data_IF_312206819418
#
_entry.id   IF_312206819418
#
_cell.length_a   1.000
_cell.length_b   1.000
_cell.length_c   1.000
_cell.angle_alpha   90.00
_cell.angle_beta   90.00
_cell.angle_gamma   90.00
#
_symmetry.space_group_name_H-M   'P 1'
#
loop_
_entity.id
_entity.type
_entity.pdbx_description
1 polymer ?
#
# COMPACT_ATOMS: atom_id res chain seq x y z
N UNK A 1 -7.63 -9.53 -6.03
CA UNK A 1 -6.90 -9.95 -4.72
C UNK A 1 -5.98 -8.85 -4.03
N UNK A 2 -5.43 -7.46 -3.79
CA UNK A 2 -5.74 -5.98 -3.30
C UNK A 2 -6.77 -5.68 -2.40
N UNK A 3 -7.46 -5.61 -3.65
CA UNK A 3 -9.05 -5.56 -2.59
C UNK A 3 -9.48 -6.25 -1.13
N UNK A 4 -9.46 -7.59 -1.75
CA UNK A 4 -10.24 -8.96 -1.12
C UNK A 4 -9.46 -8.77 0.29
N UNK A 5 -7.94 -8.78 0.40
CA UNK A 5 -6.84 -8.82 1.48
C UNK A 5 -7.07 -7.84 2.37
N UNK A 6 -7.34 -6.48 2.12
CA UNK A 6 -7.75 -5.45 2.69
C UNK A 6 -9.23 -5.03 3.21
N UNK A 7 -10.22 -6.10 2.46
CA UNK A 7 -11.63 -5.78 2.82
C UNK A 7 -11.99 -6.71 3.64
N UNK A 8 -11.54 -7.75 3.86
CA UNK A 8 -11.96 -8.36 5.13
C UNK A 8 -11.28 -7.70 6.59
N UNK A 9 -10.28 -7.24 6.35
CA UNK A 9 -9.64 -6.35 7.67
C UNK A 9 -10.55 -5.53 8.35
N UNK A 10 -11.35 -4.68 7.33
CA UNK A 10 -12.49 -3.48 7.52
C UNK A 10 -14.21 -4.59 7.70
N UNK A 11 -13.89 -5.45 7.70
CA UNK A 11 -15.35 -5.87 8.06
C UNK A 11 -15.35 -6.07 9.23
N UNK A 12 -14.38 -6.08 10.56
CA UNK A 12 -14.51 -6.66 11.83
C UNK A 12 -14.11 -5.51 12.71
N UNK A 13 -14.26 -4.75 12.22
CA UNK A 13 -13.87 -3.39 13.25
C UNK A 13 -14.87 -2.55 14.21
N UNK A 14 -16.13 -2.78 13.19
CA UNK A 14 -17.00 -2.35 13.99
C UNK A 14 -17.95 -3.34 15.07
N UNK A 15 -17.74 -4.39 14.73
CA UNK A 15 -18.15 -5.92 14.96
C UNK A 15 -17.55 -6.25 15.87
N UNK A 16 -16.65 -6.29 16.10
CA UNK A 16 -15.57 -7.24 16.96
C UNK A 16 -15.51 -7.26 18.75
N UNK A 17 -15.54 -6.09 18.80
CA UNK A 17 -15.93 -5.42 20.12
C UNK A 17 -17.81 -6.05 20.92
N UNK A 18 -18.22 -5.54 20.10
CA UNK A 18 -20.19 -5.99 20.74
C UNK A 18 -20.02 -7.93 20.81
N UNK A 19 -19.60 -8.28 19.54
CA UNK A 19 -19.36 -9.84 19.21
C UNK A 19 -18.87 -10.40 20.47
N UNK A 20 -17.65 -10.02 20.76
CA UNK A 20 -16.55 -10.37 22.23
C UNK A 20 -17.06 -10.54 23.43
N UNK A 21 -17.92 -9.65 23.60
CA UNK A 21 -19.20 -8.99 24.93
C UNK A 21 -20.25 -10.08 24.77
N UNK A 22 -21.02 -10.65 23.62
CA UNK A 22 -22.12 -11.47 23.36
C UNK A 22 -21.02 -12.83 23.65
N UNK A 23 -20.46 -13.26 23.11
CA UNK A 23 -19.96 -14.24 22.83
C UNK A 23 -19.32 -15.00 24.91
N UNK A 24 -18.65 -14.32 25.18
CA UNK A 24 -17.94 -14.22 26.60
C UNK A 24 -18.61 -12.79 27.05
N UNK A 25 -19.50 -12.63 28.15
CA UNK A 25 -19.83 -11.79 28.92
C UNK A 25 -18.58 -11.20 30.12
N UNK A 26 -17.97 -12.40 30.54
CA UNK A 26 -16.29 -12.07 31.29
C UNK A 26 -15.45 -11.56 30.60
N UNK A 27 -15.45 -11.27 29.22
CA UNK A 27 -14.17 -10.84 28.46
C UNK A 27 -14.18 -8.88 28.38
N UNK A 28 -12.96 -9.06 28.83
CA UNK A 28 -12.36 -7.28 29.30
C UNK A 28 -12.01 -6.74 28.04
N UNK A 29 -12.02 -5.72 28.04
CA UNK A 29 -11.78 -4.67 27.27
C UNK A 29 -10.19 -4.60 26.72
N UNK A 30 -9.68 -5.15 27.95
CA UNK A 30 -7.92 -5.25 27.76
C UNK A 30 -7.77 -6.49 27.04
N UNK A 31 -8.75 -7.33 26.98
CA UNK A 31 -8.62 -8.84 26.14
C UNK A 31 -8.85 -8.83 24.88
N UNK A 32 -9.42 -7.85 24.70
CA UNK A 32 -9.96 -7.49 22.72
C UNK A 32 -8.63 -6.56 22.55
N UNK A 33 -8.00 -5.95 23.34
CA UNK A 33 -6.60 -5.05 22.84
C UNK A 33 -5.73 -6.50 22.80
N UNK A 34 -5.65 -7.68 22.97
CA UNK A 34 -4.52 -9.01 23.29
C UNK A 34 -5.28 -9.47 21.57
N UNK A 35 -6.67 -9.32 21.57
CA UNK A 35 -7.28 -10.29 20.33
C UNK A 35 -5.75 -9.26 18.81
N UNK A 36 -6.29 -8.33 19.02
CA UNK A 36 -6.01 -7.39 17.84
C UNK A 36 -4.71 -7.14 17.45
N UNK A 37 -3.58 -7.26 19.26
CA UNK A 37 -2.38 -7.25 18.94
C UNK A 37 -1.98 -8.56 18.49
N UNK A 38 -2.37 -9.92 18.99
CA UNK A 38 -2.46 -10.88 18.44
C UNK A 38 -2.02 -11.31 16.73
N UNK A 39 -3.34 -10.39 16.02
CA UNK A 39 -3.34 -10.41 14.87
C UNK A 39 -2.21 -9.58 14.30
N UNK A 40 -1.46 -8.31 14.65
CA UNK A 40 -0.82 -7.17 14.65
C UNK A 40 0.78 -8.26 14.49
N UNK A 41 0.93 -9.28 15.54
CA UNK A 41 2.13 -9.41 15.61
C UNK A 41 2.32 -10.73 14.86
N UNK A 42 1.10 -11.50 14.32
CA UNK A 42 1.26 -12.33 13.45
C UNK A 42 1.67 -12.05 12.02
N UNK A 43 1.04 -10.50 11.69
CA UNK A 43 1.18 -10.11 10.48
C UNK A 43 2.53 -9.31 10.69
N UNK A 44 3.23 -8.67 11.18
CA UNK A 44 4.69 -8.66 11.55
C UNK A 44 5.80 -9.52 11.31
N UNK A 45 5.71 -11.11 12.11
CA UNK A 45 6.37 -12.18 12.22
C UNK A 45 6.36 -12.64 10.65
N UNK A 46 5.04 -12.63 10.21
CA UNK A 46 4.58 -13.15 8.73
C UNK A 46 5.27 -12.60 7.57
N UNK A 47 5.35 -11.14 7.42
CA UNK A 47 5.32 -10.54 6.33
C UNK A 47 6.81 -10.52 6.19
N UNK A 48 8.10 -10.43 6.62
CA UNK A 48 9.46 -10.83 6.18
C UNK A 48 9.48 -11.87 6.01
N UNK A 49 9.12 -13.06 7.02
CA UNK A 49 9.12 -15.07 6.06
C UNK A 49 8.28 -14.74 5.12
N UNK A 50 7.27 -14.33 4.59
CA UNK A 50 6.57 -14.70 3.71
C UNK A 50 7.44 -13.98 2.27
N UNK A 51 8.45 -12.65 2.77
CA UNK A 51 9.05 -11.80 1.95
C UNK A 51 10.40 -13.11 1.75
N UNK A 52 10.98 -13.82 2.25
CA UNK A 52 11.99 -14.33 2.63
C UNK A 52 11.59 -16.15 1.85
N UNK A 53 10.53 -16.21 1.86
CA UNK A 53 10.03 -17.52 1.37
C UNK A 53 9.85 -17.21 -0.16
N UNK A 54 9.24 -16.22 -0.90
CA UNK A 54 8.85 -15.76 -2.25
C UNK A 54 10.01 -15.88 -2.53
N UNK A 55 11.11 -14.67 -2.42
CA UNK A 55 12.75 -14.67 -2.86
C UNK A 55 13.53 -16.14 -3.21
N UNK A 56 13.74 -17.00 -2.59
CA UNK A 56 13.82 -18.05 -2.34
C UNK A 56 13.60 -19.39 -2.91
N UNK A 57 11.96 -19.05 -2.91
CA UNK A 57 11.38 -20.13 -4.28
C UNK A 57 11.51 -19.42 -5.59
N UNK A 58 11.44 -18.25 -5.57
CA UNK A 58 11.52 -17.27 -6.86
C UNK A 58 9.71 -16.83 -7.23
N UNK A 59 8.97 -17.71 -6.28
CA UNK A 59 7.67 -17.83 -6.81
C UNK A 59 7.15 -16.38 -5.75
N UNK A 60 6.03 -16.15 -5.97
CA UNK A 60 5.30 -15.63 -5.10
C UNK A 60 3.53 -15.82 -4.82
N UNK A 61 3.20 -16.94 -6.26
CA UNK A 61 1.71 -17.79 -5.84
C UNK A 61 2.12 -18.49 -5.35
N UNK A 62 2.69 -19.18 -4.45
CA UNK A 62 3.09 -20.27 -3.68
C UNK A 62 2.84 -19.67 -2.34
N UNK A 63 3.79 -18.69 -1.81
CA UNK A 63 3.44 -18.22 -0.67
C UNK A 63 1.65 -17.69 -0.59
N UNK A 64 1.20 -16.94 -1.91
CA UNK A 64 0.44 -16.07 -1.67
C UNK A 64 -0.85 -16.97 -1.65
N UNK A 65 -0.71 -18.05 -1.88
CA UNK A 65 -2.22 -19.26 -2.26
C UNK A 65 -2.07 -19.76 -0.54
N UNK A 66 -0.82 -20.30 0.42
CA UNK A 66 -0.74 -20.30 1.63
C UNK A 66 -1.03 -19.47 2.37
N UNK A 67 -1.36 -17.96 2.14
CA UNK A 67 -1.44 -16.80 3.09
C UNK A 67 -3.37 -16.79 2.88
N UNK A 68 -3.69 -16.86 1.81
CA UNK A 68 -5.16 -16.93 1.25
C UNK A 68 -5.83 -17.96 2.14
N UNK A 69 -5.09 -19.35 1.90
CA UNK A 69 -5.54 -20.19 3.14
C UNK A 69 -5.76 -20.14 4.12
N UNK A 70 -5.04 -19.71 4.97
CA UNK A 70 -4.75 -19.23 6.35
C UNK A 70 -5.66 -17.89 6.48
N UNK A 71 -6.07 -16.99 5.91
CA UNK A 71 -7.06 -16.40 5.79
C UNK A 71 -8.67 -16.73 6.24
N UNK A 72 -8.65 -18.17 4.50
CA UNK A 72 -10.24 -18.72 4.79
C UNK A 72 -10.29 -19.87 6.04
N UNK A 73 -9.42 -20.21 6.51
CA UNK A 73 -9.01 -21.14 7.86
C UNK A 73 -9.21 -20.47 8.98
N UNK A 74 -8.93 -19.14 9.27
CA UNK A 74 -8.88 -17.83 10.21
C UNK A 74 -10.61 -17.45 10.49
N UNK A 75 -10.96 -17.49 9.43
CA UNK A 75 -12.73 -16.52 8.89
C UNK A 75 -13.72 -18.12 9.49
N UNK A 76 -13.40 -19.21 9.30
CA UNK A 76 -13.71 -20.23 9.55
C UNK A 76 -13.43 -20.63 10.83
N UNK A 77 -12.61 -20.32 11.65
CA UNK A 77 -12.56 -20.30 13.13
C UNK A 77 -13.14 -19.84 13.59
N UNK A 78 -13.48 -18.10 13.50
CA UNK A 78 -14.37 -17.75 13.49
C UNK A 78 -15.46 -17.22 13.79
N UNK A 79 -16.34 -17.89 12.72
CA UNK A 79 -17.70 -18.71 12.92
C UNK A 79 -17.47 -20.09 13.67
N UNK A 80 -16.61 -20.64 13.97
CA UNK A 80 -16.93 -22.06 14.61
C UNK A 80 -16.72 -21.06 16.46
N UNK A 81 -16.32 -19.84 16.48
CA UNK A 81 -16.20 -19.72 17.67
C UNK A 81 -17.82 -19.90 18.81
N UNK A 82 -18.91 -19.99 17.74
CA UNK A 82 -20.28 -20.03 18.92
C UNK A 82 -20.28 -21.74 19.23
N UNK A 83 -19.74 -22.68 18.47
CA UNK A 83 -19.98 -23.78 18.55
C UNK A 83 -19.30 -24.54 19.40
N UNK A 84 -18.30 -23.67 20.41
CA UNK A 84 -17.49 -24.04 21.84
C UNK A 84 -18.14 -24.04 22.76
N UNK A 85 -18.41 -24.73 23.90
CA UNK A 85 -19.13 -24.61 24.77
C UNK A 85 -18.47 -23.47 25.66
N UNK A 86 -16.74 -23.58 25.75
CA UNK A 86 -16.22 -22.97 26.99
C UNK A 86 -15.13 -22.26 26.17
N UNK A 87 -14.22 -21.38 27.11
CA UNK A 87 -13.26 -20.22 26.28
C UNK A 87 -13.08 -19.90 25.06
N UNK A 88 -14.47 -19.50 24.63
CA UNK A 88 -14.61 -18.86 23.23
C UNK A 88 -13.62 -17.74 22.53
N UNK A 89 -13.23 -16.78 23.66
CA UNK A 89 -12.48 -15.73 23.96
C UNK A 89 -10.83 -16.35 23.36
N UNK A 90 -10.78 -17.54 23.86
CA UNK A 90 -9.05 -17.99 22.89
C UNK A 90 -9.38 -18.30 21.70
N UNK A 91 -10.39 -19.12 21.43
CA UNK A 91 -10.78 -19.42 19.68
C UNK A 91 -10.94 -17.87 18.99
N UNK A 92 -11.53 -17.02 19.04
CA UNK A 92 -11.42 -16.21 18.57
C UNK A 92 -9.98 -15.32 18.43
N UNK A 93 -9.15 -15.57 19.76
CA UNK A 93 -7.99 -14.67 19.72
C UNK A 93 -7.10 -15.68 18.50
N UNK A 94 -7.54 -17.03 18.30
CA UNK A 94 -6.32 -17.76 17.41
C UNK A 94 -6.88 -17.65 15.93
N UNK A 95 -8.63 -17.68 16.16
CA UNK A 95 -8.78 -17.12 14.55
C UNK A 95 -8.29 -15.90 14.22
N UNK A 96 -8.18 -14.80 15.16
CA UNK A 96 -7.34 -13.52 14.43
C UNK A 96 -5.80 -13.54 14.13
N UNK A 97 -5.35 -14.46 15.10
CA UNK A 97 -3.83 -14.62 15.23
C UNK A 97 -3.75 -15.65 13.30
N UNK A 98 -4.72 -16.33 13.51
CA UNK A 98 -3.69 -16.84 11.77
C UNK A 98 -4.43 -15.98 11.14
N UNK A 99 -5.88 -15.08 10.45
CA UNK A 99 -5.77 -14.61 9.97
C UNK A 99 -4.83 -13.48 9.76
N UNK A 100 -4.21 -12.83 10.44
CA UNK A 100 -3.03 -12.50 10.59
C UNK A 100 -1.76 -12.98 10.00
N UNK A 101 -1.71 -14.05 9.93
CA UNK A 101 -0.18 -14.91 9.17
C UNK A 101 -0.57 -14.47 7.42
N UNK A 102 -2.21 -14.67 7.74
CA UNK A 102 -2.40 -14.70 5.46
C UNK A 102 -2.42 -13.40 5.30
N UNK A 103 -2.69 -12.33 6.27
CA UNK A 103 -2.82 -10.55 5.92
C UNK A 103 -1.61 -9.94 4.96
N UNK A 104 -0.27 -11.00 5.70
CA UNK A 104 1.14 -10.36 5.24
C UNK A 104 1.05 -10.75 3.50
N UNK A 105 -0.10 -11.31 2.95
CA UNK A 105 -0.41 -11.26 1.50
C UNK A 105 0.08 -9.62 0.84
N UNK A 106 -0.19 -8.55 2.18
CA UNK A 106 -0.22 -7.06 1.06
C UNK A 106 0.67 -6.92 1.34
N UNK A 107 1.75 -7.30 1.88
CA UNK A 107 3.26 -6.94 1.84
C UNK A 107 3.93 -7.64 0.39
N UNK A 108 3.55 -8.89 -0.11
CA UNK A 108 4.02 -10.00 -1.07
C UNK A 108 3.54 -8.83 -2.29
N UNK A 109 2.42 -8.56 -2.54
CA UNK A 109 1.63 -7.96 -3.75
C UNK A 109 2.64 -6.61 -4.08
N UNK A 110 2.53 -5.60 -3.02
CA UNK A 110 3.05 -4.61 -3.17
C UNK A 110 4.85 -4.60 -3.72
N UNK A 111 6.06 -5.56 -2.94
CA UNK A 111 7.06 -5.88 -3.67
C UNK A 111 6.81 -6.63 -4.84
N UNK A 112 5.84 -7.98 -4.86
CA UNK A 112 5.99 -8.11 -6.87
C UNK A 112 5.25 -7.08 -7.62
N UNK A 113 4.94 -5.97 -7.48
CA UNK A 113 4.24 -4.97 -8.56
C UNK A 113 6.03 -4.00 -8.28
N UNK A 114 6.93 -3.85 -7.18
CA UNK A 114 7.91 -3.52 -7.89
C UNK A 114 8.76 -4.15 -8.43
N UNK A 115 8.86 -5.37 -8.13
CA UNK A 115 9.57 -5.63 -8.95
C UNK A 115 9.76 -7.06 -10.38
N UNK A 116 7.95 -7.24 -10.70
CA UNK A 116 7.67 -7.56 -11.67
C UNK A 116 7.29 -6.50 -13.35
N UNK A 117 7.01 -5.25 -12.27
CA UNK A 117 6.84 -4.02 -13.75
C UNK A 117 8.38 -3.68 -14.14
N UNK A 118 8.11 -3.36 -15.66
CA UNK A 118 9.52 -1.97 -15.85
C UNK A 118 9.64 -0.93 -15.57
N UNK A 119 10.40 -0.21 -15.11
CA UNK A 119 10.37 1.33 -14.57
C UNK A 119 9.59 1.77 -15.03
N UNK A 120 9.03 2.23 -16.54
CA UNK A 120 8.07 2.89 -16.75
C UNK A 120 6.63 2.59 -16.49
N UNK A 121 6.38 1.60 -16.16
CA UNK A 121 4.73 0.88 -15.93
C UNK A 121 5.28 0.96 -14.66
N UNK A 122 5.91 0.39 -13.51
CA UNK A 122 5.90 0.28 -12.05
C UNK A 122 4.77 1.42 -11.28
N UNK A 123 4.85 2.53 -11.47
CA UNK A 123 4.57 3.71 -10.93
C UNK A 123 2.99 3.31 -10.85
N UNK A 124 2.67 2.75 -12.05
CA UNK A 124 1.06 2.72 -12.59
C UNK A 124 0.50 1.16 -11.93
N UNK A 125 1.31 0.42 -12.13
CA UNK A 125 0.93 -1.21 -11.33
C UNK A 125 1.01 -0.95 -9.22
N UNK A 126 1.38 0.11 -9.14
CA UNK A 126 1.91 0.34 -7.81
C UNK A 126 0.54 1.07 -7.36
N UNK A 127 -0.01 2.09 -8.46
CA UNK A 127 -1.12 2.62 -7.97
C UNK A 127 -2.49 2.25 -7.69
N UNK A 128 -2.59 1.42 -8.75
CA UNK A 128 -3.51 0.21 -8.84
C UNK A 128 -4.00 -0.24 -7.71
N UNK A 129 -2.58 -0.83 -7.45
CA UNK A 129 -2.73 -1.78 -6.11
C UNK A 129 -3.04 -1.09 -4.49
N UNK A 130 -2.61 0.11 -4.90
CA UNK A 130 -2.73 1.40 -3.55
C UNK A 130 -4.31 1.48 -3.49
N UNK A 131 -5.10 1.63 -4.86
CA UNK A 131 -6.28 2.07 -5.15
C UNK A 131 -7.18 0.99 -4.38
N UNK A 132 -6.98 -0.24 -5.12
CA UNK A 132 -7.26 -1.48 -4.12
C UNK A 132 -7.16 -1.81 -3.03
N UNK A 133 -6.38 -1.34 -2.02
CA UNK A 133 -6.20 -1.58 -1.03
C UNK A 133 -6.92 -0.82 -0.61
N UNK A 134 -6.75 0.46 -0.59
CA UNK A 134 -7.56 1.62 -0.23
C UNK A 134 -9.10 1.59 0.03
N UNK A 135 -9.50 0.86 -1.44
CA UNK A 135 -11.21 0.95 -1.95
C UNK A 135 -11.54 -0.62 -0.72
N UNK A 136 -10.17 -1.01 -0.49
CA UNK A 136 -10.97 -2.59 0.48
C UNK A 136 -10.83 -2.16 1.83
N UNK A 137 -10.59 -1.12 2.37
CA UNK A 137 -10.21 -0.57 3.98
C UNK A 137 -11.36 0.05 3.57
N UNK A 138 -11.69 1.32 2.69
CA UNK A 138 -13.21 1.69 2.74
C UNK A 138 -14.36 1.20 2.58
N UNK A 139 -14.77 -0.04 1.97
CA UNK A 139 -15.96 -0.55 1.37
C UNK A 139 -15.81 -1.66 2.61
N UNK A 140 -14.65 -2.32 3.40
CA UNK A 140 -15.13 -3.13 4.96
C UNK A 140 -16.21 -2.67 5.12
N UNK A 141 -15.94 -1.40 6.27
CA UNK A 141 -17.45 -0.71 7.24
C UNK A 141 -18.74 -0.91 6.06
N UNK A 142 -18.67 -0.53 4.92
CA UNK A 142 -19.62 -0.09 4.25
C UNK A 142 -20.85 -1.85 3.77
N UNK A 143 -19.95 -2.67 4.23
CA UNK A 143 -20.52 -4.06 3.89
C UNK A 143 -20.98 -4.19 5.58
N UNK A 144 -20.10 -4.63 6.34
CA UNK A 144 -20.83 -4.60 8.04
C UNK A 144 -22.20 -3.63 8.20
N UNK A 145 -22.27 -2.54 7.63
CA UNK A 145 -23.10 -1.59 7.28
C UNK A 145 -24.77 -2.50 6.93
N UNK A 146 -24.27 -2.85 5.79
CA UNK A 146 -25.69 -3.96 5.16
C UNK A 146 -25.84 -5.47 5.97
N UNK A 147 -24.74 -5.28 6.35
CA UNK A 147 -25.07 -6.90 7.53
C UNK A 147 -25.51 -6.47 8.78
N UNK A 148 -25.86 -5.05 9.40
CA UNK A 148 -26.80 -5.29 10.52
C UNK A 148 -28.15 -4.75 10.96
N UNK A 149 -29.15 -4.72 9.50
CA UNK A 149 -30.47 -5.73 9.66
C UNK A 149 -30.60 -6.72 10.24
N UNK A 150 -29.60 -7.57 9.92
CA UNK A 150 -29.32 -8.87 10.69
C UNK A 150 -29.21 -9.23 12.31
N UNK A 151 -29.94 -8.63 12.88
CA UNK A 151 -29.66 -8.20 14.38
C UNK A 151 -29.66 -9.60 15.21
N UNK A 152 -28.61 -9.63 15.97
CA UNK A 152 -28.41 -11.02 16.41
C UNK A 152 -29.33 -11.61 17.66
N UNK A 153 -29.29 -12.83 18.03
CA UNK A 153 -28.82 -14.20 17.44
C UNK A 153 -29.50 -14.24 16.01
N UNK A 154 -29.87 -13.55 15.45
CA UNK A 154 -30.35 -13.89 13.86
C UNK A 154 -30.66 -15.22 13.43
N UNK A 155 -30.44 -15.99 12.22
CA UNK A 155 -30.76 -16.99 11.98
C UNK A 155 -29.56 -18.36 12.24
N UNK A 156 -30.38 -19.01 12.90
CA UNK A 156 -29.06 -20.17 13.84
C UNK A 156 -29.57 -21.63 12.67
N UNK A 157 -28.45 -21.73 11.99
CA UNK A 157 -28.12 -22.92 11.24
C UNK A 157 -27.56 -24.12 12.09
N UNK A 158 -27.41 -24.93 11.86
CA UNK A 158 -26.79 -26.88 12.50
C UNK A 158 -26.24 -26.28 13.64
N UNK A 159 -26.83 -26.58 14.25
CA UNK A 159 -26.18 -26.81 15.98
C UNK A 159 -25.77 -25.79 16.80
N UNK A 160 -26.08 -24.75 16.27
CA UNK A 160 -24.78 -23.37 17.04
C UNK A 160 -24.26 -22.21 16.27
N UNK A 161 -24.18 -22.45 15.13
CA UNK A 161 -23.82 -21.72 14.10
C UNK A 161 -25.42 -20.54 13.72
N UNK A 162 -24.50 -19.36 14.29
CA UNK A 162 -25.45 -18.24 14.37
C UNK A 162 -25.13 -17.34 12.93
N UNK A 163 -26.45 -16.94 12.12
CA UNK A 163 -25.80 -16.31 10.99
C UNK A 163 -26.48 -14.62 11.31
N UNK A 164 -26.23 -13.88 12.33
CA UNK A 164 -26.20 -12.48 12.52
C UNK A 164 -25.08 -11.83 12.16
N UNK A 165 -24.94 -10.65 12.27
CA UNK A 165 -24.10 -8.64 11.89
C UNK A 165 -23.13 -9.64 12.54
N UNK A 166 -22.68 -10.13 13.40
CA UNK A 166 -21.19 -10.62 13.85
C UNK A 166 -20.59 -11.77 12.74
N UNK A 167 -21.55 -12.87 12.34
CA UNK A 167 -21.12 -13.77 12.09
C UNK A 167 -20.82 -13.68 10.10
N UNK A 168 -21.92 -12.85 9.95
CA UNK A 168 -21.70 -12.72 8.11
C UNK A 168 -20.97 -11.60 7.58
N UNK A 169 -20.40 -10.60 8.73
CA UNK A 169 -18.78 -10.37 7.92
C UNK A 169 -17.52 -11.40 7.71
N UNK A 170 -17.62 -12.40 8.13
CA UNK A 170 -16.99 -14.00 8.35
C UNK A 170 -17.22 -14.77 7.04
N UNK A 171 -18.56 -15.07 6.73
CA UNK A 171 -19.07 -15.51 5.53
C UNK A 171 -18.47 -14.47 4.42
N UNK A 172 -19.00 -13.32 4.38
CA UNK A 172 -18.69 -12.07 3.53
C UNK A 172 -16.78 -12.28 2.80
N UNK A 173 -15.94 -12.38 4.19
CA UNK A 173 -14.42 -12.69 4.25
C UNK A 173 -14.12 -13.73 3.52
N UNK A 174 -14.83 -15.17 3.67
CA UNK A 174 -14.50 -16.42 3.09
C UNK A 174 -14.72 -16.48 1.87
N UNK A 175 -16.12 -15.79 1.20
CA UNK A 175 -16.41 -16.04 0.07
C UNK A 175 -15.29 -14.99 -1.23
N UNK A 176 -15.05 -14.02 -0.18
CA UNK A 176 -13.90 -12.89 -0.85
C UNK A 176 -12.62 -13.61 -0.91
N UNK A 177 -12.19 -14.54 0.14
CA UNK A 177 -10.60 -14.66 0.31
C UNK A 177 -10.63 -16.31 -1.04
N UNK A 178 -12.10 -16.90 -0.95
CA UNK A 178 -12.06 -17.82 -2.11
C UNK A 178 -12.22 -17.17 -3.60
N UNK A 179 -12.74 -16.12 -3.60
CA UNK A 179 -12.96 -15.14 -5.14
C UNK A 179 -10.68 -14.85 -5.17
N UNK A 180 -10.09 -14.19 -4.17
CA UNK A 180 -9.34 -14.25 -4.10
C UNK A 180 -8.26 -15.28 -4.68
N UNK A 181 -8.40 -16.59 -4.20
CA UNK A 181 -7.63 -17.67 -4.66
C UNK A 181 -7.82 -18.22 -5.92
N UNK A 182 -9.54 -18.07 -6.37
CA UNK A 182 -9.25 -18.22 -7.80
C UNK A 182 -9.21 -17.82 -9.25
N UNK A 183 -8.99 -16.03 -8.45
CA UNK A 183 -8.08 -15.42 -9.46
C UNK A 183 -6.53 -15.31 -9.01
N UNK A 184 -5.96 -15.72 -8.01
CA UNK A 184 -4.82 -15.97 -7.81
C UNK A 184 -4.69 -17.01 -8.83
N UNK A 185 -5.08 -18.71 -9.07
CA UNK A 185 -5.04 -19.58 -9.75
C UNK A 185 -5.11 -19.67 -10.97
N UNK A 186 -6.31 -19.02 -11.62
CA UNK A 186 -6.65 -18.75 -12.88
C UNK A 186 -6.55 -17.88 -13.50
N UNK A 187 -6.59 -16.21 -12.92
CA UNK A 187 -6.39 -15.04 -13.74
C UNK A 187 -4.74 -14.61 -13.62
N UNK A 188 -4.00 -14.48 -12.86
CA UNK A 188 -2.99 -14.93 -12.16
C UNK A 188 -1.94 -15.46 -12.75
N UNK A 189 -0.88 -14.89 -13.63
CA UNK A 189 -0.06 -15.06 -14.59
C UNK A 189 1.20 -14.42 -13.89
N UNK A 190 2.50 -15.55 -13.47
CA UNK A 190 3.42 -14.76 -12.95
C UNK A 190 4.34 -14.51 -13.78
N UNK A 191 5.15 -13.52 -13.74
CA UNK A 191 6.16 -12.33 -14.86
C UNK A 191 7.35 -11.95 -13.92
N UNK A 192 8.42 -11.97 -14.30
CA UNK A 192 9.58 -11.11 -13.62
C UNK A 192 9.76 -10.34 -14.16
N UNK A 193 10.09 -9.36 -14.79
CA UNK A 193 10.94 -8.61 -16.06
C UNK A 193 12.25 -7.82 -15.45
N UNK A 194 12.36 -8.15 -14.06
CA UNK A 194 13.82 -7.85 -13.39
C UNK A 194 14.84 -8.49 -13.02
N UNK A 195 14.24 -9.92 -13.25
CA UNK A 195 15.75 -10.45 -13.14
C UNK A 195 16.57 -10.98 -14.42
N UNK A 196 17.22 -9.81 -14.89
CA UNK A 196 18.55 -9.78 -15.24
C UNK A 196 19.58 -10.79 -14.88
N UNK A 197 19.50 -11.78 -15.03
CA UNK A 197 20.95 -13.21 -15.15
C UNK A 197 22.25 -11.65 -15.13
N UNK A 198 22.91 -12.42 -13.83
CA UNK A 198 23.53 -11.70 -13.26
C UNK A 198 24.90 -11.21 -14.49
N UNK A 199 24.86 -9.60 -14.39
CA UNK A 199 24.99 -8.88 -15.81
C UNK A 199 25.54 -7.35 -14.75
N UNK A 200 26.63 -7.38 -14.25
CA UNK A 200 27.54 -5.82 -14.41
C UNK A 200 26.79 -5.04 -13.41
N UNK A 201 25.54 -4.59 -12.94
CA UNK A 201 25.06 -3.61 -12.69
C UNK A 201 25.16 -3.43 -10.86
N UNK A 202 26.05 -4.90 -10.30
CA UNK A 202 26.22 -4.57 -8.87
C UNK A 202 27.20 -3.95 -8.29
N UNK A 203 27.55 -2.76 -8.70
CA UNK A 203 28.89 -1.86 -8.51
C UNK A 203 28.66 -0.45 -8.57
N UNK A 204 27.41 -0.16 -9.18
CA UNK A 204 27.31 1.15 -8.05
C UNK A 204 25.73 1.60 -7.91
N UNK A 205 24.72 0.60 -7.23
CA UNK A 205 23.93 1.31 -6.85
C UNK A 205 23.86 2.33 -5.53
N UNK A 206 23.50 3.73 -5.63
CA UNK A 206 23.99 4.30 -4.44
C UNK A 206 23.78 4.14 -3.10
N UNK A 207 24.15 4.00 -1.72
CA UNK A 207 23.81 3.42 -0.45
C UNK A 207 22.57 4.32 -0.04
N UNK A 208 21.58 3.59 -0.05
CA UNK A 208 20.06 4.79 0.65
C UNK A 208 20.45 5.06 1.85
N UNK A 209 19.78 6.57 1.70
CA UNK A 209 19.96 7.00 3.27
C UNK A 209 19.43 6.51 4.09
N UNK A 210 20.17 6.02 5.15
CA UNK A 210 19.04 5.42 6.31
C UNK A 210 18.74 6.28 7.39
N UNK A 211 18.62 7.25 7.53
CA UNK A 211 17.97 8.34 8.25
C UNK A 211 16.53 8.43 7.45
N UNK A 212 16.77 8.70 6.36
CA UNK A 212 15.67 9.52 5.85
C UNK A 212 14.30 7.63 5.98
N UNK A 213 14.90 6.97 5.66
CA UNK A 213 14.08 4.91 5.61
C UNK A 213 14.03 5.08 7.14
N UNK A 214 14.60 5.21 8.35
CA UNK A 214 13.99 5.30 9.68
C UNK A 214 13.13 5.76 10.16
N UNK A 215 13.56 7.45 9.58
CA UNK A 215 12.61 8.59 10.11
C UNK A 215 11.20 8.38 9.65
N UNK A 216 11.08 7.86 8.21
CA UNK A 216 9.41 7.47 6.82
C UNK A 216 9.24 6.35 7.88
N UNK A 217 9.82 5.25 7.83
CA UNK A 217 9.14 3.93 8.77
C UNK A 217 8.86 4.43 10.03
N UNK A 218 9.55 5.14 11.04
CA UNK A 218 8.97 5.27 12.19
C UNK A 218 7.86 6.39 12.43
N UNK A 219 7.81 7.49 11.46
CA UNK A 219 6.51 8.16 11.14
C UNK A 219 5.47 7.32 10.65
N UNK A 220 5.56 6.66 9.77
CA UNK A 220 4.67 5.18 9.14
C UNK A 220 4.02 4.52 10.43
N UNK A 221 4.91 3.86 11.26
CA UNK A 221 4.51 3.26 12.61
C UNK A 221 3.87 4.11 13.63
N UNK A 222 4.13 5.47 13.68
CA UNK A 222 3.60 6.17 15.11
C UNK A 222 1.68 6.62 13.93
N UNK A 223 1.75 6.71 13.06
CA UNK A 223 0.49 7.06 12.34
C UNK A 223 -0.26 5.65 12.23
N UNK A 224 0.20 4.35 12.17
CA UNK A 224 -0.49 3.21 12.04
C UNK A 224 -1.11 3.32 13.42
N UNK A 225 -0.07 3.28 14.64
CA UNK A 225 -0.38 3.46 16.14
C UNK A 225 -1.42 3.66 16.45
N UNK A 226 -1.62 5.18 16.37
CA UNK A 226 -2.33 6.45 16.68
C UNK A 226 -3.79 5.75 15.75
N UNK A 227 -3.88 6.00 14.26
CA UNK A 227 -4.87 4.88 13.83
C UNK A 227 -5.26 3.87 14.21
N UNK A 228 -4.89 2.68 14.79
CA UNK A 228 -5.32 1.39 15.26
C UNK A 228 -5.60 2.01 16.53
N UNK A 229 -5.22 2.31 17.14
CA UNK A 229 -5.36 2.90 18.88
C UNK A 229 -7.21 3.13 18.26
N UNK A 230 -7.51 4.37 17.87
CA UNK A 230 -8.22 5.49 17.62
C UNK A 230 -9.70 4.24 17.19
N UNK A 231 -9.41 3.68 16.29
CA UNK A 231 -10.28 2.35 16.11
C UNK A 231 -10.42 1.49 17.23
N UNK A 232 -9.60 0.93 17.67
CA UNK A 232 -10.13 -0.12 18.81
C UNK A 232 -10.96 0.43 20.12
N UNK A 233 -10.73 1.66 20.66
CA UNK A 233 -11.34 2.40 21.38
C UNK A 233 -13.06 2.41 21.17
N UNK A 234 -13.25 2.73 19.48
CA UNK A 234 -14.51 3.40 19.63
C UNK A 234 -15.85 2.61 19.76
N UNK A 235 -15.32 1.26 19.78
CA UNK A 235 -16.09 0.08 19.79
C UNK A 235 -17.25 0.33 21.42
N UNK A 236 -15.77 -0.45 22.65
CA UNK A 236 -15.84 -0.18 23.57
C UNK A 236 -16.91 1.57 24.44
N UNK A 237 -16.35 2.77 23.71
CA UNK A 237 -16.93 4.13 24.06
C UNK A 237 -18.27 3.99 23.66
N UNK A 238 -18.65 3.49 22.25
CA UNK A 238 -19.95 3.88 21.99
C UNK A 238 -21.10 3.11 22.96
N UNK A 239 -21.01 1.63 23.54
CA UNK A 239 -21.25 0.80 24.76
C UNK A 239 -21.68 1.82 26.00
N UNK A 240 -20.30 2.19 26.27
CA UNK A 240 -19.94 2.39 28.08
C UNK A 240 -20.24 3.81 27.41
N UNK A 241 -20.08 5.16 27.16
CA UNK A 241 -20.33 6.11 27.68
C UNK A 241 -21.40 6.84 26.75
N UNK A 242 -21.97 6.23 25.97
CA UNK A 242 -22.88 7.13 24.77
C UNK A 242 -24.42 5.85 25.22
N UNK A 243 -23.67 4.71 26.08
CA UNK A 243 -24.71 3.89 26.28
C UNK A 243 -26.01 3.05 24.95
N UNK A 244 -25.10 2.84 23.74
CA UNK A 244 -25.65 2.63 22.84
C UNK A 244 -25.77 1.16 23.26
N UNK A 245 -26.86 0.82 22.21
CA UNK A 245 -27.43 -0.61 22.03
C UNK A 245 -26.49 -1.08 21.16
N UNK A 246 -25.83 -2.78 21.37
CA UNK A 246 -24.57 -3.02 20.64
C UNK A 246 -24.75 -2.90 18.71
N UNK A 247 -26.33 -3.04 18.53
CA UNK A 247 -26.70 -2.64 17.02
C UNK A 247 -26.55 -1.30 16.58
N UNK A 248 -27.05 -0.28 17.36
CA UNK A 248 -26.89 1.02 16.93
C UNK A 248 -25.29 0.77 17.23
N UNK A 249 -24.38 0.77 17.96
CA UNK A 249 -23.21 0.74 17.68
C UNK A 249 -22.57 0.31 17.22
N UNK A 250 -22.65 -0.87 16.75
CA UNK A 250 -21.81 -1.13 14.93
C UNK A 250 -22.77 -0.34 13.55
N UNK A 251 -23.87 -0.04 14.05
CA UNK A 251 -24.22 0.76 12.74
C UNK A 251 -23.79 2.31 12.70
N UNK A 252 -23.75 2.94 14.11
CA UNK A 252 -22.52 4.33 13.92
C UNK A 252 -21.41 4.29 13.04
N UNK A 253 -20.67 3.55 13.66
CA UNK A 253 -19.29 3.24 13.66
C UNK A 253 -19.04 3.02 12.50
N UNK A 254 -20.16 1.96 11.30
CA UNK A 254 -20.08 1.89 9.95
C UNK A 254 -20.51 2.72 9.77
N UNK A 255 -21.03 3.53 9.52
CA UNK A 255 -21.52 4.88 9.15
C UNK A 255 -20.28 5.76 8.89
N UNK A 256 -20.01 5.99 10.38
CA UNK A 256 -19.15 6.77 10.11
C UNK A 256 -17.70 6.14 9.51
N UNK A 257 -17.24 5.38 9.60
CA UNK A 257 -16.16 4.90 8.92
C UNK A 257 -16.34 4.70 7.36
N UNK A 258 -17.80 4.84 7.10
CA UNK A 258 -18.11 4.80 5.50
C UNK A 258 -18.12 6.02 4.92
N UNK A 259 -18.59 6.77 5.57
CA UNK A 259 -18.77 8.66 5.20
C UNK A 259 -17.37 9.09 5.58
N UNK A 260 -16.65 8.76 5.78
CA UNK A 260 -14.70 8.84 6.14
C UNK A 260 -14.88 8.44 4.81
N UNK A 261 -14.58 7.36 4.49
CA UNK A 261 -13.84 6.86 2.73
C UNK A 261 -14.65 7.52 1.98
N UNK A 262 -15.36 7.93 1.74
CA UNK A 262 -16.73 8.51 0.83
C UNK A 262 -15.83 10.18 1.09
N UNK A 263 -15.45 10.69 2.00
CA UNK A 263 -15.00 12.20 1.79
C UNK A 263 -13.74 11.96 1.14
N UNK A 264 -12.99 10.90 1.96
CA UNK A 264 -11.45 10.83 1.42
C UNK A 264 -11.43 10.52 -0.37
N UNK A 265 -12.34 9.44 -0.99
CA UNK A 265 -12.57 9.22 -2.14
C UNK A 265 -12.76 10.78 -3.14
N UNK A 266 -13.70 11.26 -2.34
CA UNK A 266 -14.35 13.21 -2.92
C UNK A 266 -13.23 13.75 -3.07
N UNK A 267 -12.11 14.01 -2.49
CA UNK A 267 -11.10 14.82 -2.03
C UNK A 267 -10.14 14.08 -2.88
N UNK A 268 -9.86 12.68 -2.92
CA UNK A 268 -9.21 12.06 -4.02
C UNK A 268 -9.24 12.69 -5.60
N UNK A 269 -10.71 12.25 -5.59
CA UNK A 269 -11.38 12.55 -6.85
C UNK A 269 -11.63 14.21 -7.59
N UNK A 270 -11.56 14.96 -6.44
CA UNK A 270 -10.79 16.69 -6.41
C UNK A 270 -9.79 16.87 -6.94
N UNK A 271 -8.87 16.09 -6.20
CA UNK A 271 -7.25 16.03 -6.58
C UNK A 271 -7.13 15.72 -7.53
N UNK A 272 -7.14 14.47 -8.44
CA UNK A 272 -7.38 14.43 -9.56
C UNK A 272 -7.72 15.02 -10.83
N UNK A 273 -8.67 15.15 -10.72
CA UNK A 273 -9.45 15.74 -11.65
C UNK A 273 -9.42 17.35 -12.04
N UNK A 274 -9.15 18.48 -10.71
CA UNK A 274 -8.53 19.70 -10.86
C UNK A 274 -6.63 19.90 -11.24
N UNK A 275 -6.31 18.70 -11.09
CA UNK A 275 -4.87 18.66 -11.01
C UNK A 275 -4.59 19.55 -10.21
N UNK A 276 -5.27 19.60 -8.85
CA UNK A 276 -4.64 20.81 -7.94
C UNK A 276 -3.09 20.57 -7.44
N UNK A 277 -2.51 18.98 -7.29
CA UNK A 277 -0.83 19.02 -7.55
C UNK A 277 -0.07 20.17 -8.25
N UNK A 278 -0.14 20.56 -9.44
CA UNK A 278 0.13 21.37 -10.47
C UNK A 278 0.29 23.06 -9.48
N UNK A 279 -0.98 23.31 -8.58
CA UNK A 279 -1.03 25.03 -8.02
C UNK A 279 -0.39 24.34 -6.79
N UNK A 280 -0.67 23.30 -6.14
CA UNK A 280 -0.32 23.24 -4.67
C UNK A 280 0.69 22.41 -4.22
N UNK A 281 1.52 23.47 -3.63
CA UNK A 281 3.03 22.57 -3.50
C UNK A 281 2.68 21.48 -2.10
N UNK A 282 2.96 20.36 -1.87
CA UNK A 282 2.95 19.44 -1.14
C UNK A 282 2.80 19.72 0.41
N UNK A 283 4.39 20.73 0.73
CA UNK A 283 4.41 20.59 1.88
C UNK A 283 3.45 22.27 2.50
N UNK A 284 2.60 22.92 1.72
CA UNK A 284 1.83 23.83 2.06
C UNK A 284 0.42 22.96 1.86
N UNK A 285 0.10 21.73 1.45
CA UNK A 285 -1.12 21.22 1.64
C UNK A 285 -1.01 20.23 3.38
N UNK A 286 0.35 20.06 3.33
CA UNK A 286 0.34 18.76 4.71
C UNK A 286 0.36 20.06 5.80
N UNK A 287 1.21 21.37 5.94
CA UNK A 287 0.51 22.48 6.71
C UNK A 287 -0.46 22.57 6.58
N UNK A 288 -1.72 23.20 6.17
CA UNK A 288 -2.82 23.74 5.97
C UNK A 288 -3.67 22.59 6.85
N UNK A 289 -3.13 20.96 6.39
CA UNK A 289 -4.21 19.73 6.81
C UNK A 289 -3.70 19.67 8.11
N UNK A 290 -2.54 19.79 8.55
CA UNK A 290 -2.20 19.65 10.14
C UNK A 290 -2.92 21.25 11.07
N UNK A 291 -2.59 22.20 10.58
CA UNK A 291 -3.80 23.33 10.74
C UNK A 291 -4.94 23.16 11.00
N UNK A 292 -5.49 22.67 10.28
CA UNK A 292 -6.76 22.58 9.99
C UNK A 292 -7.33 21.57 11.53
N UNK A 293 -6.33 20.20 11.73
CA UNK A 293 -6.93 19.07 12.18
C UNK A 293 -6.16 19.58 13.70
N UNK A 294 -5.44 20.78 14.30
CA UNK A 294 -5.32 21.81 15.22
C UNK A 294 -6.43 22.44 15.46
N UNK A 295 -7.04 22.82 14.66
CA UNK A 295 -8.14 23.89 14.96
C UNK A 295 -9.31 23.48 15.22
N UNK A 296 -9.44 22.04 14.46
CA UNK A 296 -10.44 21.16 14.79
C UNK A 296 -10.54 20.48 16.39
N UNK A 297 -8.90 20.10 16.75
CA UNK A 297 -8.72 19.83 17.85
C UNK A 297 -9.92 20.87 19.18
N UNK A 298 -8.57 22.08 19.35
CA UNK A 298 -9.16 23.11 20.30
C UNK A 298 -10.60 23.62 20.14
N UNK A 299 -11.47 23.54 18.99
CA UNK A 299 -12.97 23.37 18.80
C UNK A 299 -13.95 22.72 19.20
N UNK A 300 -13.32 20.93 19.54
CA UNK A 300 -13.98 20.06 19.83
C UNK A 300 -13.72 20.28 21.43
N UNK A 301 -14.47 21.12 22.48
CA UNK A 301 -14.85 20.93 24.01
C UNK A 301 -15.94 20.05 24.05
N UNK A 302 -16.33 18.92 24.28
CA UNK A 302 -17.22 17.76 24.78
C UNK A 302 -17.72 17.12 23.84
N UNK A 303 -17.75 17.24 22.36
CA UNK A 303 -18.82 16.69 21.36
C UNK A 303 -17.53 15.35 20.15
N UNK A 304 -16.76 14.82 20.75
CA UNK A 304 -16.85 13.42 20.03
C UNK A 304 -15.61 13.03 19.09
N UNK A 305 -14.89 12.58 19.66
CA UNK A 305 -13.68 11.53 19.49
C UNK A 305 -13.48 11.14 18.03
N UNK A 306 -14.96 10.73 18.09
CA UNK A 306 -15.33 10.17 16.38
C UNK A 306 -14.68 10.82 15.16
N UNK A 307 -15.14 12.40 15.49
CA UNK A 307 -13.94 13.14 14.55
C UNK A 307 -12.90 12.97 14.45
N UNK A 308 -12.37 12.52 15.60
CA UNK A 308 -10.32 12.57 15.76
C UNK A 308 -10.31 11.09 15.11
N UNK A 309 -11.42 10.11 15.31
CA UNK A 309 -10.86 9.18 14.02
C UNK A 309 -11.08 9.26 12.55
N UNK A 310 -12.07 9.95 12.12
CA UNK A 310 -12.09 10.17 11.15
C UNK A 310 -10.89 11.44 10.37
N UNK A 311 -10.32 11.96 11.15
CA UNK A 311 -9.21 13.00 10.88
C UNK A 311 -8.07 12.13 10.38
N UNK A 312 -7.44 11.33 11.39
CA UNK A 312 -6.02 10.56 11.50
C UNK A 312 -5.96 10.23 10.19
N UNK A 313 -7.10 9.54 9.93
CA UNK A 313 -7.10 8.77 8.69
C UNK A 313 -7.30 9.33 7.52
N UNK A 314 -7.71 10.97 7.07
CA UNK A 314 -7.73 11.37 6.18
C UNK A 314 -5.95 11.82 5.67
N UNK A 315 -5.21 11.99 6.41
CA UNK A 315 -3.74 12.14 6.41
C UNK A 315 -3.15 11.00 5.81
N UNK A 316 -3.54 9.52 6.40
CA UNK A 316 -2.78 8.43 5.41
C UNK A 316 -3.33 8.63 4.09
N UNK A 317 -4.43 8.64 3.76
CA UNK A 317 -5.04 8.96 2.37
C UNK A 317 -4.70 9.98 1.71
N UNK A 318 -4.80 11.22 2.74
CA UNK A 318 -3.83 12.51 1.69
C UNK A 318 -2.36 12.04 1.38
N UNK A 319 -1.32 11.21 1.79
CA UNK A 319 0.04 10.72 1.54
C UNK A 319 0.02 10.44 -0.12
N UNK A 320 -0.72 8.86 1.03
CA UNK A 320 -0.83 7.93 -0.45
C UNK A 320 -1.65 8.38 -1.54
N UNK A 321 -2.84 9.19 -1.28
CA UNK A 321 -3.24 9.45 -2.83
C UNK A 321 -3.11 11.13 -2.95
N UNK A 322 -1.76 11.34 -2.68
CA UNK A 322 -1.28 12.48 -3.57
C UNK A 322 -0.14 11.87 -4.91
N UNK A 323 0.49 10.88 -3.88
CA UNK A 323 1.35 9.73 -4.68
C UNK A 323 0.61 8.85 -5.90
N UNK A 324 -0.34 8.62 -5.04
CA UNK A 324 -1.53 7.65 -6.09
C UNK A 324 -1.86 8.89 -7.32
N UNK A 325 -1.85 10.08 -6.94
CA UNK A 325 -2.54 11.24 -8.25
C UNK A 325 -1.36 11.40 -8.55
N UNK A 326 -0.28 11.61 -8.23
CA UNK A 326 0.50 12.37 -9.02
C UNK A 326 0.99 10.97 -9.89
N UNK A 327 1.33 9.59 -9.36
CA UNK A 327 0.99 8.58 -10.35
C UNK A 327 -0.14 8.22 -12.12
N UNK A 328 -1.08 8.36 -11.46
CA UNK A 328 -2.75 8.70 -12.29
C UNK A 328 -2.66 10.28 -12.89
N UNK A 329 -2.46 11.11 -12.76
CA UNK A 329 -1.72 12.68 -13.81
C UNK A 329 -0.96 11.99 -14.66
N UNK A 330 -0.06 11.26 -14.11
CA UNK A 330 1.31 10.63 -15.04
C UNK A 330 0.88 9.65 -16.41
N UNK A 331 0.07 8.63 -15.99
CA UNK A 331 -0.80 7.62 -16.62
C UNK A 331 -1.94 8.30 -17.39
N UNK A 332 -2.99 9.57 -17.02
CA UNK A 332 -3.91 9.99 -17.72
C UNK A 332 -3.34 11.19 -18.36
N UNK A 333 -2.20 11.64 -18.17
CA UNK A 333 -1.78 12.81 -18.97
C UNK A 333 -0.31 12.85 -19.84
N UNK A 334 -0.54 11.49 -20.14
CA UNK A 334 0.28 10.81 -21.67
C UNK A 334 -0.11 10.95 -22.44
N UNK A 335 -0.71 12.13 -23.32
CA UNK A 335 -1.52 11.57 -24.88
C UNK A 335 -0.46 10.36 -25.08
N UNK A 336 -1.12 10.05 -25.79
CA UNK A 336 -0.76 8.24 -26.54
C UNK A 336 0.01 8.75 -27.57
N UNK A 337 1.46 9.26 -27.11
CA UNK A 337 2.58 9.06 -28.28
C UNK A 337 2.60 7.97 -28.51
N UNK A 338 1.57 7.28 -29.98
CA UNK A 338 1.72 6.58 -31.11
C UNK A 338 3.75 6.31 -31.19
N UNK A 339 4.41 5.07 -31.00
CA UNK A 339 5.58 5.36 -30.85
C UNK A 339 6.16 5.55 -32.39
N UNK A 340 6.48 6.48 -32.41
CA UNK A 340 6.89 7.25 -34.16
C UNK A 340 7.58 5.46 -34.56
N UNK A 341 7.13 5.58 -35.27
CA UNK A 341 7.67 4.35 -36.17
C UNK A 341 9.22 4.98 -36.37
N UNK A 342 10.07 3.72 -36.31
CA UNK A 342 11.32 3.95 -35.95
C UNK A 342 12.08 4.86 -37.51
N UNK A 343 12.93 5.65 -37.56
CA UNK A 343 12.72 6.34 -38.81
C UNK A 343 13.73 5.25 -39.53
N UNK A 344 13.46 5.43 -41.13
CA UNK A 344 13.52 4.62 -41.54
C UNK A 344 15.17 4.16 -41.64
N UNK A 345 15.59 3.07 -41.65
CA UNK A 345 16.91 2.81 -41.34
C UNK A 345 17.54 3.26 -42.78
N UNK A 346 18.03 4.52 -42.85
CA UNK A 346 18.77 4.69 -44.07
C UNK A 346 19.72 3.69 -44.71
N UNK A 347 18.68 3.31 -45.48
CA UNK A 347 20.31 2.27 -46.04
C UNK A 347 21.71 3.35 -46.05
N UNK A 348 22.62 2.12 -45.72
CA UNK A 348 24.28 2.62 -45.86
C UNK A 348 24.48 3.31 -47.36
N UNK A 349 24.38 4.67 -47.28
CA UNK A 349 25.11 4.97 -48.66
C UNK A 349 26.70 4.72 -49.18
N UNK A 350 26.34 3.61 -49.84
CA UNK A 350 27.28 2.87 -49.97
C UNK A 350 28.69 3.90 -50.84
N UNK A 351 28.44 4.88 -51.25
CA UNK A 351 28.96 6.12 -52.19
C UNK A 351 29.64 6.93 -50.79
N UNK A 352 29.26 6.92 -49.70
CA UNK A 352 29.81 7.67 -48.75
C UNK A 352 30.84 6.55 -47.87
N UNK A 353 30.90 5.38 -47.84
CA UNK A 353 32.07 4.55 -47.53
C UNK A 353 33.43 4.70 -48.76
N UNK A 354 33.04 4.74 -50.04
CA UNK A 354 34.22 5.13 -51.22
C UNK A 354 34.70 6.37 -50.98
N UNK A 355 34.32 7.40 -50.40
CA UNK A 355 35.49 8.62 -50.27
C UNK A 355 36.42 8.62 -49.18
N UNK A 356 36.47 7.51 -48.49
CA UNK A 356 37.64 7.83 -47.44
C UNK A 356 38.76 7.08 -48.14
N UNK A 357 40.18 7.76 -48.45
CA UNK A 357 41.15 6.70 -48.77
C UNK A 357 41.88 5.82 -47.89
N UNK A 358 41.92 4.91 -48.17
CA UNK A 358 42.40 3.63 -47.10
C UNK A 358 44.07 4.00 -47.14
N UNK A 359 44.28 3.67 -45.91
CA UNK A 359 46.17 3.53 -45.67
C UNK A 359 46.26 2.96 -44.05
N UNK A 360 46.18 1.57 -44.09
CA UNK A 360 47.29 0.49 -44.24
C UNK A 360 48.48 0.71 -43.93
N UNK A 361 49.03 0.54 -42.85
CA UNK A 361 50.59 0.38 -42.26
C UNK A 361 51.03 -0.72 -43.36
N UNK A 362 52.24 -0.25 -43.84
CA UNK A 362 52.92 -1.22 -44.59
C UNK A 362 54.13 -0.51 -44.04
N UNK A 363 55.54 -1.22 -43.44
CA UNK A 363 56.77 -1.46 -43.55
C UNK A 363 57.73 -0.34 -43.33
N UNK A 364 58.65 -0.60 -42.62
CA UNK A 364 59.60 0.95 -42.18
C UNK A 364 60.87 0.89 -42.91
N UNK A 365 60.89 1.46 -44.14
CA UNK A 365 61.85 2.11 -44.58
C UNK A 365 61.79 3.47 -45.43
N UNK A 366 61.13 4.24 -44.33
CA UNK A 366 60.93 5.82 -44.83
C UNK A 366 61.26 6.43 -43.71
N UNK A 367 62.22 6.95 -43.32
CA UNK A 367 62.83 7.75 -42.51
C UNK A 367 62.02 9.53 -42.58
N UNK A 368 61.13 9.84 -41.59
CA UNK A 368 61.20 11.07 -41.72
C UNK A 368 61.77 11.67 -40.37
N UNK A 369 62.04 12.91 -41.25
CA UNK A 369 63.01 13.51 -40.26
C UNK A 369 62.27 14.97 -39.98
N UNK A 370 61.84 15.01 -38.94
CA UNK A 370 61.32 16.15 -37.73
C UNK A 370 60.45 15.13 -36.24
N UNK A 371 61.07 15.80 -35.11
CA UNK A 371 60.30 15.18 -33.72
C UNK A 371 59.24 15.48 -33.80
N UNK A 372 57.85 14.33 -33.83
CA UNK A 372 57.00 15.04 -33.40
C UNK A 372 56.76 14.44 -31.71
N UNK A 373 56.26 16.31 -31.03
CA UNK A 373 55.91 16.17 -29.90
C UNK A 373 55.06 15.74 -29.11
N UNK A 374 54.62 14.70 -28.10
CA UNK A 374 53.76 13.62 -27.82
C UNK A 374 53.46 14.35 -26.75
N UNK A 375 51.77 14.89 -26.99
CA UNK A 375 50.93 15.36 -25.75
C UNK A 375 50.46 14.80 -25.18
N UNK A 376 50.82 14.41 -24.16
CA UNK A 376 49.69 13.39 -23.41
C UNK A 376 48.77 13.93 -22.51
N UNK A 377 47.31 13.51 -22.59
CA UNK A 377 46.33 13.90 -22.01
C UNK A 377 46.24 14.64 -21.28
N UNK A 378 46.44 15.78 -20.12
CA UNK A 378 46.08 16.04 -18.98
C UNK A 378 44.53 15.47 -18.10
N UNK A 379 45.23 15.37 -17.00
CA UNK A 379 44.47 14.74 -15.92
C UNK A 379 43.76 15.66 -15.23
N UNK A 380 42.40 15.51 -15.92
CA UNK A 380 41.37 16.90 -14.90
C UNK A 380 41.62 16.33 -13.54
N UNK A 381 41.50 16.93 -12.69
CA UNK A 381 40.78 16.76 -10.84
C UNK A 381 39.82 17.25 -10.98
N UNK A 382 39.21 15.80 -10.35
CA UNK A 382 37.41 16.26 -9.94
C UNK A 382 37.62 17.30 -8.89
N UNK A 383 36.36 18.01 -8.62
CA UNK A 383 36.18 19.03 -7.70
C UNK A 383 35.35 18.31 -6.38
N UNK A 384 35.76 18.84 -5.29
CA UNK A 384 35.33 18.25 -4.11
C UNK A 384 33.86 18.12 -3.84
N UNK A 385 32.80 17.65 -3.07
CA UNK A 385 31.47 17.79 -2.73
C UNK A 385 30.89 18.72 -2.00
N UNK A 386 31.37 20.00 -1.86
CA UNK A 386 30.71 20.92 -0.79
C UNK A 386 30.94 22.53 -1.37
N UNK A 387 29.86 22.60 -2.13
CA UNK A 387 29.24 24.24 -1.90
C UNK A 387 28.33 24.50 -3.00
N UNK A 388 27.65 25.20 -2.13
CA UNK A 388 26.00 25.51 -1.78
C UNK A 388 25.47 26.70 -3.66
N UNK A 389 25.17 25.69 -4.08
CA UNK A 389 24.41 26.81 -5.27
C UNK A 389 24.01 28.58 -4.91
N UNK A 390 24.75 29.28 -5.78
CA UNK A 390 24.83 30.29 -6.25
C UNK A 390 24.27 30.45 -7.43
N UNK A 391 23.06 31.35 -8.02
CA UNK A 391 22.63 31.11 -9.11
C UNK A 391 22.93 32.84 -9.62
N UNK A 392 23.56 32.50 -10.91
CA UNK A 392 23.53 33.62 -11.85
C UNK A 392 22.57 33.91 -12.35
N UNK A 393 21.55 34.96 -12.25
CA UNK A 393 20.66 35.53 -13.33
C UNK A 393 21.54 36.51 -14.64
N UNK A 394 21.19 35.35 -16.11
CA UNK A 394 21.73 36.05 -17.05
C UNK A 394 20.59 37.15 -17.56
N UNK A 395 21.54 38.45 -17.64
CA UNK A 395 20.35 39.24 -18.34
C UNK A 395 21.04 39.37 -19.98
N UNK A 396 19.94 39.26 -20.86
CA UNK A 396 20.45 39.85 -22.25
C UNK A 396 20.50 41.33 -22.54
N UNK A 397 21.49 41.63 -23.17
CA UNK A 397 21.12 43.36 -23.32
C UNK A 397 21.78 42.98 -25.15
N UNK A 398 20.94 43.05 -26.10
CA UNK A 398 20.76 43.26 -27.35
C UNK A 398 21.78 44.51 -27.80
N UNK A 399 22.69 44.19 -28.93
CA UNK A 399 23.19 45.50 -29.73
C UNK A 399 22.65 45.23 -30.78
#
# INVERSE_FOLDING_TARGET
MAFCATAQFGLYFSSLWPYLETIDPEASEQFLGVIIAAYCVALSIFCPIFGYWSNRVKQIKLPMTFGICCMVLGNILYLSCELFPHDRRYVLLMARFITGIGSANVALIRTYASTACHPDDRGRAISFITVGLSMGIMLGPAFQMFFTPISYPGWVIFGGLSVSMYTMPAYAACTMNLFALFTLHFCFKESYAGLSEESEIENNIPKYDIVAVVTCNFTRFVQQLIYTNLDIVAGPFALTVFGYPKQMAVQTASTAMTAHGAVAAFLLAVFIIFKLQNYVKYRISTMVAMGIFLVMAFLSKATIFVLLILQVQGMSFGLDGFAVSRHLNKMFGKKSEIPEPPPPVKQLDLNMMMRQPAMINLNPSLELDEPFEVIEPEVVPRPSPYRLKTRPRLWLIRK
#
